data_IF_716733089919
#
_entry.id   IF_716733089919
#
_cell.length_a   1.000
_cell.length_b   1.000
_cell.length_c   1.000
_cell.angle_alpha   90.00
_cell.angle_beta   90.00
_cell.angle_gamma   90.00
#
_symmetry.space_group_name_H-M   'P 1'
#
loop_
_entity.id
_entity.type
_entity.pdbx_description
1 polymer ?
#
# COMPACT_ATOMS: atom_id res chain seq x y z
N UNK A 1 9.83 13.39 12.69
CA UNK A 1 9.55 12.45 11.68
C UNK A 1 10.43 11.74 10.97
N UNK A 2 10.56 10.07 10.38
CA UNK A 2 10.85 9.65 10.10
C UNK A 2 11.00 10.37 7.85
N UNK A 3 11.63 10.74 7.45
CA UNK A 3 11.38 10.73 5.97
C UNK A 3 11.91 9.42 5.07
N UNK A 4 10.62 9.72 3.90
CA UNK A 4 10.69 8.79 2.79
C UNK A 4 9.84 8.53 2.00
N UNK A 5 9.07 7.95 1.22
CA UNK A 5 8.45 7.76 0.61
C UNK A 5 6.93 6.77 0.47
N UNK A 6 5.93 6.63 0.64
CA UNK A 6 4.96 6.02 0.88
C UNK A 6 3.96 5.38 -0.46
N UNK A 7 3.55 3.92 -0.17
CA UNK A 7 2.98 3.18 -0.40
C UNK A 7 1.86 2.48 0.17
N UNK A 8 0.72 2.76 -0.87
CA UNK A 8 -0.42 2.26 -0.53
C UNK A 8 -0.96 0.82 -1.20
N UNK A 9 -2.00 -0.03 -0.52
CA UNK A 9 -2.36 -0.83 -1.42
C UNK A 9 -4.31 -1.24 -1.15
N UNK A 10 -4.82 -1.63 -2.06
CA UNK A 10 -6.08 -1.89 -1.42
C UNK A 10 -6.16 -3.88 -1.55
N UNK A 11 -6.86 -4.20 -0.50
CA UNK A 11 -6.95 -5.44 -0.45
C UNK A 11 -8.62 -5.92 0.11
N UNK A 12 -8.41 -7.20 0.07
CA UNK A 12 -10.04 -7.96 0.05
C UNK A 12 -10.92 -7.52 -0.58
N UNK A 13 -12.50 -7.83 -0.14
CA UNK A 13 -13.62 -7.29 -1.22
C UNK A 13 -14.21 -6.43 -1.11
N UNK A 14 -14.12 -5.22 -2.63
CA UNK A 14 -14.48 -4.23 -2.58
C UNK A 14 -15.70 -3.47 -2.24
N UNK A 15 -15.74 -2.43 -1.45
CA UNK A 15 -17.02 -1.62 -1.08
C UNK A 15 -17.20 -0.69 -2.05
N UNK A 16 -18.62 -0.11 -1.65
CA UNK A 16 -19.01 1.18 -2.31
C UNK A 16 -18.12 2.57 -1.86
N UNK A 17 -17.28 2.49 -0.78
CA UNK A 17 -16.63 3.78 -0.38
C UNK A 17 -14.91 3.80 -0.05
N UNK A 18 -14.27 2.16 -0.28
CA UNK A 18 -13.34 2.22 -0.03
C UNK A 18 -12.20 3.18 -0.90
N UNK A 19 -12.32 3.86 -2.33
CA UNK A 19 -11.78 4.73 -2.52
C UNK A 19 -11.78 5.81 -1.75
N UNK A 20 -13.13 6.22 -0.73
CA UNK A 20 -13.07 7.64 -0.11
C UNK A 20 -11.83 7.51 1.08
N UNK A 21 -11.82 6.66 1.42
CA UNK A 21 -10.42 6.37 2.59
C UNK A 21 -8.86 6.40 1.85
N UNK A 22 -8.99 6.07 0.71
CA UNK A 22 -7.61 6.17 -0.37
C UNK A 22 -7.79 7.32 -0.72
N UNK A 23 -8.49 8.50 -0.86
CA UNK A 23 -8.62 9.69 -1.31
C UNK A 23 -8.13 10.81 -0.02
N UNK A 24 -8.18 10.07 0.92
CA UNK A 24 -8.38 10.85 2.61
C UNK A 24 -6.93 10.97 2.02
N UNK A 25 -6.10 9.31 2.61
CA UNK A 25 -5.01 8.97 2.39
C UNK A 25 -3.89 9.81 1.88
N UNK A 26 -4.34 9.37 0.42
CA UNK A 26 -3.56 10.11 -0.78
C UNK A 26 -3.11 11.66 -0.74
N UNK A 27 -4.59 12.12 -0.62
CA UNK A 27 -4.39 14.15 -0.01
C UNK A 27 -3.79 14.12 1.02
N UNK A 28 -3.95 13.65 2.12
CA UNK A 28 -2.53 13.60 3.46
C UNK A 28 -1.05 13.44 3.26
N UNK A 29 -0.91 12.30 2.53
CA UNK A 29 0.41 11.73 2.02
C UNK A 29 0.80 12.93 0.89
N UNK A 30 -0.01 13.56 0.12
CA UNK A 30 0.83 14.55 -1.00
C UNK A 30 1.28 15.94 -0.28
N UNK A 31 0.76 16.37 0.86
CA UNK A 31 0.29 17.38 1.38
C UNK A 31 1.30 17.42 2.59
N UNK A 32 2.22 16.26 2.67
CA UNK A 32 3.07 16.27 4.21
C UNK A 32 4.58 16.39 3.43
N UNK A 33 5.28 16.95 4.32
CA UNK A 33 6.92 17.83 4.08
C UNK A 33 7.41 16.53 4.43
N UNK A 34 6.75 15.64 5.41
CA UNK A 34 8.14 14.28 5.63
C UNK A 34 7.65 13.18 4.50
N UNK A 35 7.09 13.15 3.49
CA UNK A 35 6.92 12.20 2.20
C UNK A 35 7.09 12.61 0.86
N UNK A 36 7.83 11.79 0.45
CA UNK A 36 8.70 12.46 -0.63
C UNK A 36 7.19 11.63 -1.97
N UNK A 37 7.97 10.65 -2.60
CA UNK A 37 7.00 9.77 -3.53
C UNK A 37 5.70 9.13 -2.87
N UNK A 38 4.83 8.61 -3.63
CA UNK A 38 3.21 8.58 -3.11
C UNK A 38 3.37 7.45 -4.13
N UNK A 39 3.25 6.14 -3.95
CA UNK A 39 2.79 4.78 -4.54
C UNK A 39 1.48 4.07 -4.17
N UNK A 40 0.68 4.06 -5.31
CA UNK A 40 -0.54 2.69 -5.24
C UNK A 40 0.08 1.79 -5.77
N UNK A 41 0.11 0.47 -5.39
CA UNK A 41 0.06 -1.12 -5.71
C UNK A 41 -0.93 -1.33 -6.50
N UNK A 42 -0.61 -1.55 -7.34
CA UNK A 42 -1.69 -2.17 -8.31
C UNK A 42 -1.69 -3.58 -7.77
N UNK A 43 -3.35 -3.98 -8.03
CA UNK A 43 -3.75 -5.24 -7.07
C UNK A 43 -3.04 -5.17 -5.65
N UNK A 44 -2.92 -4.73 -4.76
CA UNK A 44 -2.61 -4.86 -3.41
C UNK A 44 -1.29 -5.43 -3.17
N UNK A 45 -0.81 -6.37 -2.46
CA UNK A 45 0.13 -6.85 -2.06
C UNK A 45 1.23 -7.54 -2.98
N UNK A 46 0.23 -7.72 -4.02
CA UNK A 46 0.50 -8.63 -5.16
C UNK A 46 1.27 -6.86 -6.22
N UNK A 47 0.89 -6.49 -6.25
CA UNK A 47 1.39 -5.41 -6.60
C UNK A 47 3.08 -4.99 -6.58
N UNK A 48 2.81 -4.89 -4.92
CA UNK A 48 4.02 -4.42 -4.58
C UNK A 48 5.18 -5.69 -4.97
N UNK A 49 4.47 -6.92 -4.22
CA UNK A 49 5.71 -8.13 -4.60
C UNK A 49 6.28 -8.32 -6.17
N UNK A 50 5.19 -7.64 -6.95
CA UNK A 50 5.84 -7.48 -8.67
C UNK A 50 6.39 -6.07 -8.80
N UNK A 51 6.34 -5.55 -7.81
CA UNK A 51 7.48 -3.91 -8.27
C UNK A 51 6.29 -3.17 -9.49
N UNK A 52 4.73 -3.40 -9.39
CA UNK A 52 3.60 -2.82 -10.19
C UNK A 52 3.39 -1.52 -9.10
N UNK A 53 3.89 -0.37 -9.24
CA UNK A 53 3.28 0.61 -8.69
C UNK A 53 3.61 1.95 -9.47
N UNK A 54 2.17 2.41 -8.92
CA UNK A 54 1.21 3.91 -9.79
C UNK A 54 1.97 5.15 -9.02
N UNK A 55 2.89 6.02 -9.62
CA UNK A 55 3.31 6.91 -9.13
C UNK A 55 2.05 7.83 -9.02
N UNK A 56 1.13 8.23 -8.25
CA UNK A 56 0.17 9.45 -7.51
C UNK A 56 0.24 10.98 -7.70
N UNK A 57 1.64 11.22 -7.71
CA UNK A 57 2.01 12.37 -7.62
C UNK A 57 1.79 12.88 -9.55
N UNK A 58 1.69 11.77 -10.55
CA UNK A 58 1.92 12.14 -11.86
C UNK A 58 0.39 12.02 -12.06
N UNK A 59 -0.62 11.51 -11.37
CA UNK A 59 -1.89 11.60 -11.58
C UNK A 59 -2.91 13.49 -11.73
N UNK A 60 -3.68 13.38 -12.40
CA UNK A 60 -4.02 14.37 -12.53
C UNK A 60 -5.20 15.03 -10.89
N UNK A 61 -5.09 15.83 -10.29
CA UNK A 61 -5.81 16.30 -9.34
C UNK A 61 -7.41 16.11 -9.02
N UNK A 62 -7.87 16.39 -10.40
CA UNK A 62 -9.20 16.11 -10.26
C UNK A 62 -9.69 14.72 -10.61
N UNK A 63 -8.65 13.65 -11.50
CA UNK A 63 -9.15 12.55 -10.97
C UNK A 63 -9.09 11.66 -10.10
N UNK A 64 -8.16 12.18 -8.86
CA UNK A 64 -8.02 12.01 -7.79
C UNK A 64 -9.08 12.82 -6.61
N UNK A 65 -9.79 13.47 -6.99
CA UNK A 65 -11.10 14.31 -6.40
C UNK A 65 -12.22 12.74 -6.62
N UNK A 66 -12.41 12.81 -7.67
CA UNK A 66 -13.45 11.48 -8.18
C UNK A 66 -13.79 10.11 -7.23
N UNK A 67 -12.42 9.90 -7.08
CA UNK A 67 -12.69 8.76 -6.25
C UNK A 67 -13.26 8.45 -5.00
N UNK A 68 -13.75 9.55 -4.37
CA UNK A 68 -14.91 9.82 -3.39
C UNK A 68 -16.33 9.44 -4.23
N UNK A 69 -16.27 8.95 -5.41
CA UNK A 69 -17.36 9.46 -6.02
C UNK A 69 -17.41 7.83 -6.78
N UNK A 70 -16.47 7.25 -6.90
CA UNK A 70 -16.12 5.81 -7.75
C UNK A 70 -15.91 4.63 -6.88
N UNK A 71 -17.34 3.71 -7.41
CA UNK A 71 -17.50 2.44 -6.29
C UNK A 71 -16.27 1.48 -6.27
N UNK A 72 -16.37 -0.02 -5.96
CA UNK A 72 -14.96 -0.55 -5.86
C UNK A 72 -13.73 -0.03 -5.66
N UNK A 73 -12.48 -0.77 -5.68
CA UNK A 73 -10.88 -0.81 -5.59
C UNK A 73 -10.53 -0.20 -6.90
N UNK A 74 -10.36 1.67 -7.03
CA UNK A 74 -9.27 1.97 -8.29
C UNK A 74 -8.64 0.93 -8.56
N UNK A 75 -7.36 0.75 -7.68
CA UNK A 75 -6.11 0.45 -8.15
C UNK A 75 -6.27 -0.66 -7.92
N UNK A 76 -7.45 -1.45 -8.35
CA UNK A 76 -7.41 -3.32 -8.14
C UNK A 76 -7.25 -3.24 -6.82
N UNK A 77 -8.06 -5.04 -6.28
CA UNK A 77 -7.39 -5.84 -5.32
C UNK A 77 -7.22 -7.10 -5.48
N UNK A 78 -6.83 -7.33 -4.09
CA UNK A 78 -6.18 -9.35 -3.83
C UNK A 78 -6.60 -10.01 -3.05
N UNK A 79 -6.53 -10.98 -3.06
CA UNK A 79 -6.73 -11.94 -1.59
C UNK A 79 -5.06 -12.90 -1.17
N UNK A 80 -4.12 -12.33 -1.93
CA UNK A 80 -3.37 -13.27 -1.82
C UNK A 80 -2.90 -13.10 -0.13
N UNK A 81 -2.45 -13.95 0.66
CA UNK A 81 -2.48 -14.34 2.12
C UNK A 81 -0.71 -14.89 1.81
N UNK A 82 -0.03 -13.92 2.93
CA UNK A 82 0.83 -14.37 3.72
C UNK A 82 1.37 -15.11 4.35
N UNK A 83 1.72 -16.46 3.93
CA UNK A 83 2.45 -17.43 4.51
C UNK A 83 2.94 -16.92 5.69
N UNK A 84 3.48 -17.57 7.24
CA UNK A 84 3.72 -16.98 8.24
C UNK A 84 5.57 -17.02 7.87
N UNK A 85 6.09 -16.22 8.34
CA UNK A 85 7.54 -16.10 8.12
C UNK A 85 8.51 -17.15 8.32
N UNK A 86 8.00 -17.92 9.50
CA UNK A 86 8.69 -18.99 10.18
C UNK A 86 8.70 -20.03 9.26
N UNK A 87 7.66 -19.89 8.42
CA UNK A 87 6.94 -21.69 7.24
C UNK A 87 7.79 -20.73 6.05
N UNK A 88 7.64 -19.73 5.45
CA UNK A 88 8.17 -18.92 4.28
C UNK A 88 8.15 -17.64 4.25
N UNK A 89 9.54 -17.22 4.54
CA UNK A 89 9.48 -15.85 4.52
C UNK A 89 9.91 -15.04 2.99
N UNK A 90 10.11 -15.58 1.72
CA UNK A 90 10.33 -14.92 0.21
C UNK A 90 9.66 -13.56 -0.06
N UNK A 91 8.29 -13.68 0.55
CA UNK A 91 7.18 -11.92 0.05
C UNK A 91 7.77 -11.47 1.16
N UNK A 92 8.19 -11.72 2.57
CA UNK A 92 8.68 -10.85 3.08
C UNK A 92 10.17 -10.17 2.99
N UNK A 93 10.76 -10.66 2.44
CA UNK A 93 12.22 -10.28 1.72
C UNK A 93 11.75 -9.31 0.20
N UNK A 94 11.17 -10.32 -0.34
CA UNK A 94 10.95 -9.54 -1.51
C UNK A 94 9.82 -8.12 -1.10
N UNK A 95 9.56 -8.02 -0.06
CA UNK A 95 8.71 -6.88 -0.18
C UNK A 95 9.68 -5.89 0.76
N UNK A 96 10.51 -6.70 1.41
CA UNK A 96 11.87 -5.70 2.29
C UNK A 96 12.70 -5.01 1.16
N UNK A 97 12.73 -5.81 0.36
CA UNK A 97 13.80 -5.54 -1.00
C UNK A 97 12.75 -4.19 -2.33
N UNK A 98 12.02 -4.47 -2.38
CA UNK A 98 10.80 -2.93 -2.95
C UNK A 98 11.12 -2.32 -1.80
N UNK A 99 10.44 -1.95 -0.46
CA UNK A 99 10.58 -0.99 0.29
C UNK A 99 11.79 -0.23 0.15
N UNK A 100 13.18 -1.00 0.30
CA UNK A 100 14.54 -0.09 0.42
C UNK A 100 14.25 0.10 -1.32
N UNK A 101 14.39 -0.43 -2.10
CA UNK A 101 14.39 0.17 -3.82
C UNK A 101 13.92 1.29 -4.21
N UNK A 102 12.26 1.29 -3.57
CA UNK A 102 11.84 2.96 -3.91
C UNK A 102 11.90 3.63 -2.41
N UNK A 103 12.57 3.56 -1.07
CA UNK A 103 12.46 4.42 -0.16
C UNK A 103 11.48 4.49 0.87
N UNK A 104 10.85 3.57 0.61
CA UNK A 104 9.27 3.18 1.74
C UNK A 104 9.71 3.38 2.95
N UNK A 105 8.81 4.38 3.52
CA UNK A 105 9.16 4.12 4.89
C UNK A 105 7.85 4.36 5.97
N UNK A 106 6.61 4.65 4.87
CA UNK A 106 5.26 4.29 4.71
C UNK A 106 4.49 3.58 4.35
N UNK A 107 3.92 2.49 4.82
CA UNK A 107 3.03 1.19 4.21
C UNK A 107 1.37 1.62 5.11
N UNK A 108 1.01 1.84 3.78
CA UNK A 108 -0.74 1.60 4.25
C UNK A 108 -1.39 0.97 3.33
N UNK A 109 -2.26 -0.32 3.90
CA UNK A 109 -3.09 -1.17 3.58
C UNK A 109 -4.25 -1.38 4.16
N UNK A 110 -5.39 -0.73 2.82
CA UNK A 110 -6.94 -0.74 3.01
C UNK A 110 -7.14 -2.12 2.56
N UNK A 111 -8.37 -2.61 3.66
CA UNK A 111 -9.41 -3.65 3.61
C UNK A 111 -9.32 -4.52 5.51
N UNK A 112 -9.74 -5.45 5.25
CA UNK A 112 -10.54 -6.04 6.34
C UNK A 112 -9.21 -6.81 7.57
N UNK A 113 -9.89 -7.73 8.14
CA UNK A 113 -9.45 -8.39 8.78
C UNK A 113 -8.08 -9.26 8.45
N UNK A 114 -8.08 -9.72 6.85
CA UNK A 114 -6.84 -10.79 6.47
C UNK A 114 -5.95 -9.70 5.80
N UNK A 115 -6.18 -8.31 5.87
CA UNK A 115 -5.63 -6.76 5.12
C UNK A 115 -4.75 -6.58 6.65
N UNK A 116 -5.05 -6.12 8.04
CA UNK A 116 -4.37 -6.33 8.99
C UNK A 116 -4.01 -7.39 9.67
N UNK A 117 -3.90 -8.51 9.59
CA UNK A 117 -2.95 -9.50 9.37
C UNK A 117 -1.41 -9.68 8.72
N UNK A 118 -1.74 -8.97 7.28
CA UNK A 118 -0.86 -9.26 6.46
C UNK A 118 0.12 -8.10 7.19
N UNK A 119 -0.15 -6.64 7.44
CA UNK A 119 0.43 -5.40 7.97
C UNK A 119 0.99 -5.98 9.07
N UNK A 120 0.27 -7.08 10.18
CA UNK A 120 0.89 -7.92 11.67
C UNK A 120 2.18 -8.11 11.17
N UNK A 121 2.18 -8.96 10.20
CA UNK A 121 3.27 -10.13 10.42
C UNK A 121 4.59 -9.39 9.05
N UNK A 122 3.79 -8.33 8.07
CA UNK A 122 5.27 -7.33 7.73
C UNK A 122 5.77 -6.61 8.79
N UNK A 123 4.94 -5.76 9.80
CA UNK A 123 5.48 -4.95 11.20
C UNK A 123 6.58 -6.03 11.61
N UNK A 124 6.07 -7.21 12.08
CA UNK A 124 6.66 -7.98 12.95
C UNK A 124 8.32 -8.66 12.30
N UNK A 125 7.94 -9.32 11.11
CA UNK A 125 9.05 -9.16 10.25
C UNK A 125 10.34 -8.17 10.09
N UNK A 126 9.71 -7.02 9.30
CA UNK A 126 10.45 -5.74 9.05
C UNK A 126 11.44 -5.30 11.02
N UNK A 127 11.08 -5.88 11.91
CA UNK A 127 11.24 -5.32 12.90
C UNK A 127 12.65 -6.23 13.50
N UNK A 128 12.64 -7.36 12.89
CA UNK A 128 13.61 -8.59 13.37
C UNK A 128 14.74 -8.34 12.18
N UNK A 129 14.57 -7.86 10.99
CA UNK A 129 15.31 -7.77 9.93
C UNK A 129 16.19 -6.38 10.26
N UNK A 130 16.03 -5.19 10.85
CA UNK A 130 16.57 -3.71 11.24
C UNK A 130 17.59 -3.74 11.86
#
# INVERSE_FOLDING_TARGET
MLKGNLVFGQSGGPTAVINSSAAGLLSSALASPAIGEVYAAEHGIVGILNDRLFDIRQEDPEELKLLTQTPSSIFGSCRHKLADFDEDDSDYYRILEIFKKHNIRYFFYNGGNDTMDTCHKISQFMQRED
#
